data_IF_664291218161
#
_entry.id   IF_664291218161
#
_cell.length_a   1.000
_cell.length_b   1.000
_cell.length_c   1.000
_cell.angle_alpha   90.00
_cell.angle_beta   90.00
_cell.angle_gamma   90.00
#
_symmetry.space_group_name_H-M   'P 1'
#
loop_
_entity.id
_entity.type
_entity.pdbx_description
1 polymer ?
#
# COMPACT_ATOMS: atom_id res chain seq x y z
N UNK A 1 12.15 7.33 -23.00
CA UNK A 1 10.53 7.01 -23.02
C UNK A 1 9.73 6.14 -21.84
N UNK A 2 8.38 6.63 -21.49
CA UNK A 2 7.89 5.85 -20.35
C UNK A 2 7.36 4.53 -21.21
N UNK A 3 7.65 3.30 -20.45
CA UNK A 3 7.40 2.01 -20.73
C UNK A 3 6.02 1.70 -20.11
N UNK A 4 5.34 0.74 -20.48
CA UNK A 4 4.13 0.41 -19.84
C UNK A 4 4.41 0.00 -18.20
N UNK A 5 5.65 -0.99 -18.32
CA UNK A 5 5.98 -1.61 -16.96
C UNK A 5 6.32 -0.22 -16.06
N UNK A 6 7.25 0.67 -16.60
CA UNK A 6 7.60 2.08 -15.91
C UNK A 6 5.84 2.89 -14.77
N UNK A 7 5.31 3.01 -16.09
CA UNK A 7 4.23 3.48 -15.72
C UNK A 7 2.96 2.77 -14.87
N UNK A 8 2.51 1.49 -15.05
CA UNK A 8 1.83 0.57 -14.32
C UNK A 8 2.67 0.74 -13.12
N UNK A 9 4.29 0.35 -12.82
CA UNK A 9 4.82 0.51 -11.67
C UNK A 9 4.25 1.97 -11.25
N UNK A 10 5.07 2.81 -11.41
CA UNK A 10 4.73 3.98 -10.54
C UNK A 10 2.95 4.18 -9.98
N UNK A 11 2.14 4.12 -10.70
CA UNK A 11 0.37 4.24 -10.71
C UNK A 11 0.14 3.01 -9.14
N UNK A 12 0.99 1.90 -9.53
CA UNK A 12 0.77 0.73 -8.15
C UNK A 12 1.59 1.41 -7.26
N UNK A 13 2.92 1.78 -7.02
CA UNK A 13 3.71 2.38 -5.77
C UNK A 13 3.47 4.09 -5.45
N UNK A 14 3.27 4.49 -5.86
CA UNK A 14 2.46 5.84 -5.43
C UNK A 14 1.21 5.62 -5.30
N UNK A 15 -0.26 4.57 -5.65
CA UNK A 15 -1.45 4.34 -5.01
C UNK A 15 -1.35 4.02 -3.38
N UNK A 16 -0.02 2.77 -3.56
CA UNK A 16 0.71 2.34 -1.98
C UNK A 16 0.49 3.13 -1.50
N UNK A 17 1.52 3.98 -1.55
CA UNK A 17 2.40 5.05 -0.64
C UNK A 17 1.41 6.11 -0.06
N UNK A 18 0.34 6.42 -0.96
CA UNK A 18 -0.43 7.55 -0.85
C UNK A 18 -1.45 6.38 0.26
N UNK A 19 -2.11 5.49 0.36
CA UNK A 19 -2.42 4.75 1.01
C UNK A 19 -1.97 4.09 2.43
N UNK A 20 -0.38 4.09 2.53
CA UNK A 20 0.67 3.73 3.68
C UNK A 20 0.71 5.20 4.26
N UNK A 21 0.52 6.35 3.44
CA UNK A 21 0.75 7.37 3.95
C UNK A 21 -0.54 7.97 5.11
N UNK A 22 -1.79 7.87 4.10
CA UNK A 22 -2.92 8.64 4.87
C UNK A 22 -3.34 7.85 5.84
N UNK A 23 -3.37 6.15 6.18
CA UNK A 23 -3.10 5.38 7.59
C UNK A 23 -2.42 5.71 8.39
N UNK A 24 -0.92 6.02 7.63
CA UNK A 24 -0.02 6.38 9.01
C UNK A 24 -0.06 7.52 9.85
N UNK A 25 -0.60 8.60 8.96
CA UNK A 25 -0.50 9.84 9.90
C UNK A 25 -1.69 9.82 10.48
N UNK A 26 -3.00 9.38 10.21
CA UNK A 26 -4.29 9.09 11.16
C UNK A 26 -3.35 8.65 12.37
N UNK A 27 -2.72 7.53 12.17
CA UNK A 27 -2.39 7.02 13.59
C UNK A 27 -1.54 7.60 14.04
N UNK A 28 -0.47 8.68 13.99
CA UNK A 28 0.48 9.62 14.53
C UNK A 28 -0.58 10.53 14.81
N UNK A 29 -1.22 11.94 14.56
CA UNK A 29 -2.32 12.61 14.48
C UNK A 29 -2.74 12.43 15.92
N UNK A 30 -4.11 11.54 15.52
CA UNK A 30 -4.79 10.88 16.50
C UNK A 30 -5.19 9.10 16.89
N UNK A 31 -4.27 8.59 17.23
CA UNK A 31 -4.44 7.50 18.19
C UNK A 31 -5.63 6.86 18.54
N UNK A 32 -6.23 8.06 19.36
CA UNK A 32 -6.99 7.71 20.31
C UNK A 32 -8.85 7.40 19.18
N UNK A 33 -8.58 8.09 18.19
CA UNK A 33 -9.39 7.89 17.57
C UNK A 33 -9.12 6.74 16.71
N UNK A 34 -8.01 5.91 16.18
CA UNK A 34 -7.93 4.85 15.36
C UNK A 34 -7.98 3.73 16.57
N UNK A 35 -7.15 3.79 17.54
CA UNK A 35 -7.82 2.67 18.90
C UNK A 35 -9.78 2.89 18.71
N UNK A 36 -10.15 3.59 18.70
CA UNK A 36 -11.78 3.46 18.77
C UNK A 36 -11.99 2.90 16.98
N UNK A 37 -11.71 3.08 16.53
CA UNK A 37 -11.61 2.69 15.04
C UNK A 37 -11.84 0.77 14.75
N UNK A 38 -10.85 0.35 15.61
CA UNK A 38 -10.09 -0.96 15.60
C UNK A 38 -10.83 -1.72 16.69
N UNK A 39 -11.29 -1.15 17.80
CA UNK A 39 -11.78 -1.17 18.92
C UNK A 39 -13.03 -2.61 19.09
N UNK A 40 -13.06 -3.31 18.75
CA UNK A 40 -14.69 -4.77 18.80
C UNK A 40 -15.91 -3.71 19.60
N UNK A 41 -17.03 -3.77 19.13
CA UNK A 41 -18.41 -2.90 19.54
C UNK A 41 -18.55 -3.63 20.58
N UNK A 42 -18.01 -5.14 21.13
CA UNK A 42 -18.41 -5.41 22.31
C UNK A 42 -17.43 -4.83 23.76
N UNK A 43 -16.61 -4.16 23.24
CA UNK A 43 -15.12 -3.95 24.15
C UNK A 43 -15.42 -2.03 24.04
N UNK A 44 -16.60 -1.18 23.49
CA UNK A 44 -16.63 -0.16 23.03
C UNK A 44 -16.09 0.84 23.96
N UNK A 45 -16.72 0.53 25.34
CA UNK A 45 -16.97 1.43 26.78
C UNK A 45 -15.79 1.76 27.08
N UNK A 46 -14.41 0.94 26.72
CA UNK A 46 -12.84 0.60 27.46
C UNK A 46 -12.37 1.75 26.60
N UNK A 47 -11.68 2.68 27.68
CA UNK A 47 -10.79 3.75 27.31
C UNK A 47 -9.55 3.02 26.84
N UNK A 48 -8.74 3.44 25.47
CA UNK A 48 -7.34 3.64 25.23
C UNK A 48 -6.14 3.06 26.48
N UNK A 49 -6.09 2.06 26.67
CA UNK A 49 -4.75 1.86 27.23
C UNK A 49 -3.06 2.58 26.39
N UNK A 50 -2.31 2.26 27.53
CA UNK A 50 -0.92 3.33 26.78
C UNK A 50 -0.41 2.43 25.76
N UNK A 51 -0.47 0.84 26.02
CA UNK A 51 0.30 0.02 24.67
C UNK A 51 -0.92 -0.03 23.36
N UNK A 52 -1.80 0.12 23.77
CA UNK A 52 -2.53 0.36 22.65
C UNK A 52 -2.05 1.30 21.60
N UNK A 53 -1.76 2.88 22.78
CA UNK A 53 -1.25 3.96 21.98
C UNK A 53 -0.04 4.07 21.19
N UNK A 54 0.88 3.51 22.08
CA UNK A 54 1.73 3.09 21.82
C UNK A 54 2.45 2.08 20.72
N UNK A 55 1.66 1.11 20.15
CA UNK A 55 1.49 0.18 19.03
C UNK A 55 0.56 0.54 18.08
N UNK A 56 -0.02 1.74 17.82
CA UNK A 56 -0.76 2.65 17.43
C UNK A 56 0.09 3.88 16.58
N UNK A 57 0.72 4.10 17.06
CA UNK A 57 2.13 5.31 16.62
C UNK A 57 2.75 4.74 16.23
N UNK A 58 3.42 3.59 16.55
CA UNK A 58 4.78 2.80 16.38
C UNK A 58 4.30 2.28 14.80
N UNK A 59 2.91 1.40 14.77
CA UNK A 59 2.70 1.21 13.17
C UNK A 59 2.02 2.24 12.09
N UNK A 60 1.71 3.31 12.89
CA UNK A 60 2.11 4.69 11.95
C UNK A 60 2.94 5.11 11.62
N UNK A 61 3.96 4.70 12.36
CA UNK A 61 5.57 5.32 11.83
C UNK A 61 6.19 4.42 11.08
N UNK A 62 5.66 3.20 11.00
CA UNK A 62 6.40 2.14 9.85
C UNK A 62 5.51 2.36 8.70
N UNK A 63 4.28 2.52 8.45
CA UNK A 63 3.64 2.90 7.26
C UNK A 63 4.44 3.99 6.35
N UNK A 64 4.72 5.07 7.37
CA UNK A 64 5.01 6.23 7.06
C UNK A 64 6.36 5.79 6.07
N UNK A 65 7.13 5.40 6.77
CA UNK A 65 8.67 4.68 6.25
C UNK A 65 8.69 3.98 5.33
N UNK A 66 7.68 2.99 5.22
CA UNK A 66 7.14 1.90 3.89
C UNK A 66 6.61 2.83 2.90
N UNK A 67 6.06 3.65 3.00
CA UNK A 67 5.48 5.01 2.24
C UNK A 67 6.61 5.74 1.62
N UNK A 68 7.64 5.76 2.54
CA UNK A 68 8.85 6.86 1.94
C UNK A 68 9.76 5.92 1.04
N UNK A 69 10.10 4.72 1.33
CA UNK A 69 10.70 3.67 0.98
C UNK A 69 9.74 3.03 -0.87
N UNK A 70 8.65 3.25 -0.95
CA UNK A 70 8.10 3.24 -2.14
C UNK A 70 8.54 4.00 -2.85
N UNK A 71 7.93 5.68 -2.59
CA UNK A 71 8.36 6.66 -3.10
C UNK A 71 9.51 6.95 -3.55
N UNK A 72 10.87 6.50 -2.68
CA UNK A 72 12.51 6.58 -3.25
C UNK A 72 12.58 5.42 -4.69
N UNK A 73 11.80 4.07 -4.62
CA UNK A 73 11.98 3.32 -5.59
C UNK A 73 11.29 3.84 -6.72
N UNK A 74 10.66 4.92 -6.94
CA UNK A 74 9.91 5.23 -7.84
C UNK A 74 11.04 6.53 -8.59
N UNK A 75 12.13 6.75 -8.01
CA UNK A 75 12.72 7.85 -8.71
C UNK A 75 12.18 9.40 -8.26
N UNK A 76 11.07 9.68 -7.98
CA UNK A 76 10.54 10.34 -7.59
C UNK A 76 11.44 11.50 -7.06
N UNK A 77 12.07 11.16 -5.92
CA UNK A 77 13.19 11.98 -5.38
C UNK A 77 14.46 11.46 -5.89
N UNK A 78 15.09 12.54 -6.84
CA UNK A 78 15.93 12.57 -6.98
C UNK A 78 17.47 12.19 -5.99
N UNK A 79 18.08 11.11 -5.88
CA UNK A 79 19.07 10.98 -5.22
C UNK A 79 20.45 11.96 -5.82
N UNK A 80 21.37 12.51 -5.41
CA UNK A 80 22.29 13.10 -6.12
C UNK A 80 23.42 11.88 -6.48
N UNK A 81 23.07 12.33 -8.33
CA UNK A 81 24.26 11.26 -8.79
C UNK A 81 23.27 10.05 -9.24
N UNK A 82 22.14 9.99 -9.13
CA UNK A 82 21.37 8.93 -10.06
C UNK A 82 20.56 9.51 -11.58
N UNK A 83 21.35 8.92 -12.43
CA UNK A 83 20.71 8.99 -13.75
C UNK A 83 19.02 9.17 -13.74
N UNK A 84 18.24 9.37 -14.43
CA UNK A 84 16.80 9.05 -14.77
C UNK A 84 16.78 8.17 -15.98
N UNK A 85 17.73 6.91 -15.39
CA UNK A 85 17.51 5.58 -15.93
C UNK A 85 15.66 5.28 -16.74
N UNK A 86 15.45 5.57 -17.89
CA UNK A 86 13.77 5.12 -18.15
C UNK A 86 13.49 3.64 -18.39
N UNK A 87 14.04 2.54 -17.20
CA UNK A 87 13.91 1.83 -17.52
C UNK A 87 13.13 1.26 -16.27
N UNK A 88 12.85 -0.10 -16.60
CA UNK A 88 11.90 -0.96 -15.57
C UNK A 88 13.42 -1.22 -14.17
N UNK A 89 12.60 -0.45 -13.22
CA UNK A 89 13.29 -0.04 -11.90
C UNK A 89 13.84 -1.75 -11.73
N UNK A 90 15.07 -1.97 -11.42
CA UNK A 90 15.80 -3.27 -11.23
C UNK A 90 15.26 -4.53 -10.01
N UNK A 91 14.57 -3.16 -8.81
CA UNK A 91 14.10 -3.67 -8.11
C UNK A 91 12.38 -3.65 -7.81
N UNK A 92 11.18 -3.50 -9.36
CA UNK A 92 10.31 -3.12 -8.87
C UNK A 92 9.31 -4.36 -8.88
N UNK A 93 9.71 -5.54 -9.61
CA UNK A 93 9.29 -6.95 -9.39
C UNK A 93 8.99 -7.71 -7.50
N UNK A 94 10.43 -7.27 -6.84
CA UNK A 94 10.91 -7.58 -5.65
C UNK A 94 9.69 -6.63 -4.74
N UNK A 95 10.13 -5.01 -5.14
CA UNK A 95 8.96 -4.16 -4.49
C UNK A 95 7.45 -4.56 -3.87
N UNK A 96 7.24 -4.79 -5.48
CA UNK A 96 5.48 -5.13 -5.43
C UNK A 96 5.04 -6.36 -5.45
N UNK A 97 6.26 -7.44 -4.95
CA UNK A 97 5.98 -8.71 -4.53
C UNK A 97 5.87 -8.79 -2.68
N UNK A 98 6.91 -7.90 -2.15
CA UNK A 98 6.70 -7.93 -0.81
C UNK A 98 5.59 -7.12 -0.48
N UNK A 99 4.86 -5.92 -0.97
CA UNK A 99 3.97 -5.33 -0.51
C UNK A 99 2.43 -5.68 -1.14
N UNK A 100 2.47 -7.06 -2.27
CA UNK A 100 1.71 -7.75 -2.45
C UNK A 100 1.41 -8.69 -1.21
N UNK A 101 2.63 -9.27 -0.59
CA UNK A 101 2.77 -9.92 0.76
C UNK A 101 2.10 -9.38 1.75
N UNK A 102 2.70 -8.43 2.06
CA UNK A 102 2.07 -7.29 3.17
C UNK A 102 0.67 -7.32 3.27
N UNK A 103 0.22 -6.79 1.60
CA UNK A 103 -1.79 -6.73 1.92
C UNK A 103 -2.64 -7.90 1.96
N UNK A 104 -1.94 -9.34 1.98
CA UNK A 104 -2.26 -10.35 1.78
C UNK A 104 -2.46 -10.49 3.65
N UNK A 105 -1.53 -10.10 4.40
CA UNK A 105 -1.11 -10.82 5.66
C UNK A 105 -2.21 -9.68 6.31
N UNK A 106 -1.96 -8.80 6.24
CA UNK A 106 -2.72 -7.89 6.90
C UNK A 106 -4.03 -7.92 6.69
N UNK A 107 -4.59 -8.38 5.48
CA UNK A 107 -5.81 -8.43 5.09
C UNK A 107 -6.00 -9.92 5.50
N UNK A 108 -5.50 -10.94 5.95
CA UNK A 108 -5.89 -11.98 6.66
C UNK A 108 -6.23 -11.50 7.75
N UNK A 109 -5.20 -10.63 8.94
CA UNK A 109 -5.63 -9.89 10.18
C UNK A 109 -6.94 -8.71 9.97
N UNK A 110 -7.32 -8.21 9.44
CA UNK A 110 -8.38 -7.83 8.83
C UNK A 110 -9.56 -8.59 9.14
N UNK A 111 -9.24 -10.19 8.42
CA UNK A 111 -10.55 -11.21 7.99
C UNK A 111 -11.08 -11.53 8.88
N UNK A 112 -9.47 -11.86 10.22
CA UNK A 112 -9.98 -12.92 11.15
C UNK A 112 -11.10 -11.93 12.34
N UNK A 113 -11.11 -10.53 12.24
CA UNK A 113 -11.79 -10.02 13.02
C UNK A 113 -13.21 -9.52 11.98
N UNK A 114 -12.98 -9.44 11.30
CA UNK A 114 -14.39 -8.85 10.29
C UNK A 114 -15.41 -9.83 10.28
N UNK A 115 -15.04 -11.51 10.09
CA UNK A 115 -15.75 -12.34 10.13
C UNK A 115 -16.77 -12.76 11.81
N UNK A 116 -16.29 -12.00 12.62
CA UNK A 116 -16.83 -12.40 14.16
C UNK A 116 -18.01 -11.25 14.01
N UNK A 117 -19.10 -11.57 14.32
CA UNK A 117 -20.36 -10.51 14.82
C UNK A 117 -19.89 -9.43 15.77
N UNK A 118 -19.45 -9.74 16.69
CA UNK A 118 -18.57 -9.65 17.76
C UNK A 118 -17.55 -8.37 17.74
N UNK A 119 -16.87 -8.15 16.78
CA UNK A 119 -15.73 -7.37 16.18
C UNK A 119 -15.64 -6.69 15.05
N UNK A 120 -17.17 -6.97 14.01
CA UNK A 120 -17.07 -6.21 12.75
C UNK A 120 -17.41 -4.72 12.78
N UNK A 121 -16.80 -4.33 12.78
CA UNK A 121 -17.13 -2.57 12.03
C UNK A 121 -16.94 -2.04 11.02
N UNK A 122 -17.15 -1.07 10.23
CA UNK A 122 -16.18 -0.39 8.87
C UNK A 122 -15.08 -0.05 8.84
N UNK A 123 -14.01 0.07 9.64
CA UNK A 123 -13.34 0.05 9.83
C UNK A 123 -12.24 -1.50 9.63
N UNK A 124 -13.06 -2.36 9.96
CA UNK A 124 -12.74 -3.99 9.62
C UNK A 124 -12.93 -3.88 7.91
N UNK A 125 -13.70 -3.83 7.76
CA UNK A 125 -14.67 -3.85 6.36
C UNK A 125 -13.75 -3.14 5.69
N UNK A 126 -13.54 -2.26 5.93
CA UNK A 126 -12.54 -1.37 4.54
C UNK A 126 -11.66 -2.10 4.69
N UNK A 127 -10.43 -1.97 6.36
CA UNK A 127 -9.06 -3.25 5.75
C UNK A 127 -9.42 -4.31 5.48
N UNK A 128 -10.67 -5.60 5.24
CA UNK A 128 -10.71 -6.00 4.26
C UNK A 128 -10.49 -5.70 2.47
N UNK A 129 -11.60 -5.26 2.54
CA UNK A 129 -12.17 -4.93 1.19
C UNK A 129 -10.87 -3.69 0.41
N UNK A 130 -9.72 -2.91 0.93
CA UNK A 130 -8.87 -2.01 0.64
C UNK A 130 -7.80 -3.08 0.37
N UNK A 131 -7.41 -4.14 1.39
CA UNK A 131 -6.54 -5.29 1.07
C UNK A 131 -6.49 -6.23 0.15
N UNK A 132 -8.13 -6.60 -0.17
CA UNK A 132 -7.94 -7.14 -1.37
C UNK A 132 -7.95 -6.71 -2.57
N UNK A 133 -8.51 -5.26 -2.68
CA UNK A 133 -8.19 -4.55 -3.66
C UNK A 133 -6.37 -4.49 -4.48
N UNK A 134 -5.62 -4.17 -3.36
CA UNK A 134 -4.11 -3.96 -3.52
C UNK A 134 -3.55 -4.68 -3.69
N UNK A 135 -4.19 -6.18 -3.27
CA UNK A 135 -3.75 -7.24 -3.32
C UNK A 135 -3.63 -7.65 -5.12
N UNK A 136 -4.94 -7.77 -5.38
CA UNK A 136 -5.23 -7.91 -6.94
C UNK A 136 -4.64 -6.75 -7.81
N UNK A 137 -4.85 -5.59 -7.86
CA UNK A 137 -4.16 -4.61 -8.56
C UNK A 137 -2.14 -4.83 -8.61
N UNK A 138 -1.99 -5.32 -7.24
CA UNK A 138 -0.81 -5.84 -6.59
C UNK A 138 -0.18 -6.70 -7.97
N UNK A 139 -0.82 -7.71 -8.16
CA UNK A 139 -1.33 -9.00 -8.77
C UNK A 139 -0.73 -8.42 -10.12
N UNK A 140 -1.83 -7.89 -10.63
CA UNK A 140 -2.06 -7.38 -11.89
C UNK A 140 -0.19 -6.55 -12.40
N UNK A 141 -0.04 -5.56 -12.04
CA UNK A 141 1.19 -4.75 -11.59
C UNK A 141 2.32 -6.05 -11.87
N UNK A 142 2.68 -6.98 -11.10
CA UNK A 142 3.36 -7.87 -10.82
C UNK A 142 3.35 -9.39 -12.36
N UNK A 143 2.17 -9.30 -12.65
CA UNK A 143 1.83 -9.93 -13.81
C UNK A 143 2.63 -9.35 -15.27
N UNK A 144 2.30 -7.95 -15.36
CA UNK A 144 2.83 -6.61 -16.26
C UNK A 144 4.72 -6.85 -16.46
N UNK A 145 4.96 -6.49 -15.11
CA UNK A 145 6.47 -6.79 -15.23
C UNK A 145 7.22 -8.25 -14.81
N UNK A 146 6.75 -9.13 -14.96
CA UNK A 146 6.69 -10.29 -15.58
C UNK A 146 6.78 -10.43 -16.96
N UNK A 147 5.67 -9.85 -18.22
CA UNK A 147 5.64 -9.33 -19.17
C UNK A 147 6.46 -9.33 -20.31
N UNK A 148 7.25 -9.88 -20.97
CA UNK A 148 7.57 -9.02 -21.78
C UNK A 148 6.85 -7.83 -22.56
N UNK A 149 5.45 -8.13 -22.46
CA UNK A 149 4.54 -6.96 -23.26
C UNK A 149 4.96 -5.90 -22.56
N UNK A 150 5.51 -5.66 -21.41
CA UNK A 150 4.93 -4.35 -20.45
C UNK A 150 6.63 -3.33 -21.26
N UNK A 151 7.72 -4.21 -22.16
CA UNK A 151 8.24 -3.06 -22.33
C UNK A 151 8.19 -2.24 -23.14
N UNK A 152 6.92 -2.57 -24.19
CA UNK A 152 6.67 -1.70 -24.82
C UNK A 152 6.51 -0.08 -25.10
N UNK A 153 6.51 0.77 -25.62
CA UNK A 153 6.44 2.19 -25.12
C UNK A 153 4.96 2.50 -25.36
N UNK A 154 4.46 3.82 -24.11
CA UNK A 154 3.19 3.90 -23.68
C UNK A 154 2.65 4.10 -25.46
N UNK A 155 3.32 5.39 -26.04
CA UNK A 155 3.46 6.62 -27.23
C UNK A 155 2.92 5.37 -28.56
N UNK A 156 3.54 4.11 -28.36
CA UNK A 156 3.20 2.87 -29.66
C UNK A 156 2.11 2.51 -29.60
N UNK A 157 1.36 2.11 -28.24
CA UNK A 157 0.04 1.20 -27.91
C UNK A 157 -1.00 2.20 -28.33
N UNK A 158 -0.72 3.62 -27.49
CA UNK A 158 -1.67 4.93 -27.42
C UNK A 158 -1.99 5.23 -29.11
N UNK A 159 -1.07 5.17 -29.94
CA UNK A 159 -1.25 5.48 -31.18
C UNK A 159 -2.45 4.50 -32.14
N UNK A 160 -2.28 3.43 -31.40
CA UNK A 160 -2.89 2.01 -31.92
C UNK A 160 -4.24 1.84 -32.05
N UNK A 161 -4.78 2.71 -30.86
CA UNK A 161 -6.28 2.68 -30.01
C UNK A 161 -6.74 4.35 -30.89
N UNK A 162 -6.23 5.16 -30.99
CA UNK A 162 -6.61 6.32 -31.73
C UNK A 162 -6.92 6.18 -33.40
#
# INVERSE_FOLDING_TARGET
>A
MATINSTIFHAYAYGTAFWYGLRGLCRIYDPIMVVGWFRPPSQANLAPNDLELYNVRNDGWCLITLALILVSFTNAVPAAGTSKSSGALPYAKAVVAATVFHHITTGIGAYQHYKLDSHYNMSMAIGVWANVWLTLTGGITLGSLLSSAGEKSVDEVTKKVR
#
